data_IF_799288430952
#
_entry.id   IF_799288430952
#
_cell.length_a   1.000
_cell.length_b   1.000
_cell.length_c   1.000
_cell.angle_alpha   90.00
_cell.angle_beta   90.00
_cell.angle_gamma   90.00
#
_symmetry.space_group_name_H-M   'P 1'
#
loop_
_entity.id
_entity.type
_entity.pdbx_description
1 polymer ?
#
# COMPACT_ATOMS: atom_id res chain seq x y z
N UNK A 1 86.72 -67.92 -18.15
CA UNK A 1 85.47 -67.40 -19.27
C UNK A 1 84.14 -67.49 -18.95
N UNK A 2 83.61 -66.70 -17.85
CA UNK A 2 82.44 -67.17 -17.74
C UNK A 2 81.51 -68.00 -17.32
N UNK A 3 80.30 -67.73 -16.13
CA UNK A 3 79.43 -68.18 -15.56
C UNK A 3 78.22 -67.83 -16.23
N UNK A 4 77.63 -69.09 -16.49
CA UNK A 4 76.13 -68.97 -16.69
C UNK A 4 75.13 -69.69 -16.38
N UNK A 5 74.10 -69.20 -15.37
CA UNK A 5 72.90 -69.57 -14.17
C UNK A 5 71.68 -69.65 -14.89
N UNK A 6 71.19 -70.67 -15.41
CA UNK A 6 69.72 -70.83 -15.21
C UNK A 6 68.75 -70.93 -14.06
N UNK A 7 67.95 -70.19 -13.59
CA UNK A 7 66.95 -70.63 -12.44
C UNK A 7 65.17 -71.25 -12.70
N UNK A 8 65.47 -71.95 -11.32
CA UNK A 8 63.94 -72.46 -11.65
C UNK A 8 62.41 -71.35 -11.66
N UNK A 9 62.00 -72.62 -12.05
CA UNK A 9 60.10 -71.87 -12.02
C UNK A 9 59.37 -73.53 -11.03
N UNK A 10 58.52 -72.79 -10.10
CA UNK A 10 58.26 -74.12 -9.26
C UNK A 10 56.81 -73.41 -9.07
N UNK A 11 55.42 -74.09 -9.96
CA UNK A 11 54.58 -74.29 -9.42
C UNK A 11 53.93 -73.88 -8.23
N UNK A 12 53.60 -72.54 -7.66
CA UNK A 12 53.06 -71.56 -6.01
C UNK A 12 51.62 -71.41 -6.82
N UNK A 13 50.81 -71.52 -7.28
CA UNK A 13 49.21 -71.23 -7.50
C UNK A 13 48.29 -72.02 -6.25
N UNK A 14 48.35 -72.59 -6.05
CA UNK A 14 47.02 -73.38 -4.93
C UNK A 14 47.13 -72.55 -3.85
N UNK A 15 48.19 -71.97 -3.30
CA UNK A 15 48.19 -71.28 -1.83
C UNK A 15 47.41 -70.07 -2.09
N UNK A 16 48.26 -69.40 -2.97
CA UNK A 16 48.23 -67.99 -3.27
C UNK A 16 46.69 -67.80 -3.58
N UNK A 17 46.25 -68.64 -4.11
CA UNK A 17 44.67 -68.27 -4.27
C UNK A 17 43.50 -68.77 -2.95
N UNK A 18 44.15 -69.66 -2.13
CA UNK A 18 43.65 -70.04 -0.69
C UNK A 18 43.30 -68.91 -0.21
N UNK A 19 44.67 -68.42 -0.08
CA UNK A 19 45.31 -67.58 0.76
C UNK A 19 44.54 -65.72 0.60
N UNK A 20 44.28 -65.55 -1.01
CA UNK A 20 43.53 -64.72 -1.05
C UNK A 20 41.61 -64.45 -0.89
N UNK A 21 41.11 -65.96 -1.18
CA UNK A 21 39.96 -66.25 -0.79
C UNK A 21 39.67 -66.26 0.56
N UNK A 22 40.41 -66.70 1.51
CA UNK A 22 40.43 -66.64 3.15
C UNK A 22 40.59 -65.00 3.36
N UNK A 23 41.84 -64.43 2.48
CA UNK A 23 41.57 -62.86 3.02
C UNK A 23 40.15 -62.56 2.75
N UNK A 24 39.92 -61.99 1.52
CA UNK A 24 38.11 -61.64 1.04
C UNK A 24 36.95 -62.03 1.43
N UNK A 25 37.55 -63.13 2.63
CA UNK A 25 35.99 -63.75 3.62
C UNK A 25 36.38 -63.52 4.78
N UNK A 26 37.68 -63.15 5.32
CA UNK A 26 38.11 -62.17 6.05
C UNK A 26 37.70 -60.71 6.41
N UNK A 27 38.08 -60.37 5.00
CA UNK A 27 37.40 -58.95 4.90
C UNK A 27 36.28 -58.66 4.77
N UNK A 28 35.95 -59.35 4.15
CA UNK A 28 34.10 -59.27 4.41
C UNK A 28 33.29 -59.68 5.50
N UNK A 29 33.49 -60.29 5.82
CA UNK A 29 33.22 -60.66 7.63
C UNK A 29 33.34 -59.54 8.95
N UNK A 30 34.92 -58.98 8.40
CA UNK A 30 35.12 -58.08 9.17
C UNK A 30 33.97 -56.81 9.27
N UNK A 31 34.41 -56.61 7.63
CA UNK A 31 33.23 -55.37 7.12
C UNK A 31 32.09 -55.42 7.72
N UNK A 32 31.15 -56.66 7.58
CA UNK A 32 30.10 -56.72 7.72
C UNK A 32 30.36 -56.69 9.45
N UNK A 33 31.16 -57.44 10.44
CA UNK A 33 31.69 -56.90 11.73
C UNK A 33 31.16 -55.55 12.03
N UNK A 34 32.37 -54.81 11.24
CA UNK A 34 32.30 -53.12 11.72
C UNK A 34 31.07 -52.38 11.59
N UNK A 35 30.26 -53.11 10.23
CA UNK A 35 29.33 -52.27 10.20
C UNK A 35 27.97 -52.51 10.96
N UNK A 36 27.82 -53.91 11.48
CA UNK A 36 27.10 -54.31 12.12
C UNK A 36 27.19 -54.41 13.63
N UNK A 37 28.40 -54.55 14.63
CA UNK A 37 28.70 -54.55 15.79
C UNK A 37 29.31 -53.42 16.41
N UNK A 38 30.51 -52.75 15.23
CA UNK A 38 31.16 -51.91 15.61
C UNK A 38 31.48 -50.30 15.38
N UNK A 39 30.00 -50.17 14.48
CA UNK A 39 29.70 -48.69 14.62
C UNK A 39 28.69 -48.49 15.62
N UNK A 40 29.00 -47.41 16.31
CA UNK A 40 27.68 -47.06 17.41
C UNK A 40 26.57 -47.35 16.42
N UNK A 41 26.04 -47.36 16.35
CA UNK A 41 24.71 -47.64 15.63
C UNK A 41 24.12 -45.97 16.37
N UNK A 42 23.89 -44.70 15.40
CA UNK A 42 23.47 -43.47 16.11
C UNK A 42 21.96 -43.53 16.80
N UNK A 43 21.68 -43.68 18.39
CA UNK A 43 20.51 -43.94 18.81
C UNK A 43 18.89 -42.78 17.23
N UNK A 44 17.85 -43.30 17.04
CA UNK A 44 17.35 -42.74 16.47
C UNK A 44 16.79 -41.47 16.50
N UNK A 45 17.24 -41.31 17.69
CA UNK A 45 16.47 -39.51 18.26
C UNK A 45 17.70 -38.49 18.17
N UNK A 46 19.14 -39.19 17.67
CA UNK A 46 20.13 -38.50 17.01
C UNK A 46 20.58 -38.19 15.65
N UNK A 47 19.65 -39.22 14.75
CA UNK A 47 19.58 -38.43 13.56
C UNK A 47 18.88 -37.79 13.29
N UNK A 48 19.51 -36.88 12.47
CA UNK A 48 18.61 -35.26 12.37
C UNK A 48 17.70 -35.58 11.14
N UNK A 49 16.43 -35.14 10.98
CA UNK A 49 15.82 -35.14 10.61
C UNK A 49 15.58 -33.50 9.51
N UNK A 50 15.03 -33.64 8.42
CA UNK A 50 14.11 -32.58 7.66
C UNK A 50 12.82 -32.51 8.37
N UNK A 51 12.91 -30.64 8.32
CA UNK A 51 11.66 -29.91 8.87
C UNK A 51 10.42 -30.47 7.75
N UNK A 52 10.31 -30.56 6.48
CA UNK A 52 8.91 -31.35 5.27
C UNK A 52 9.00 -32.90 5.98
N UNK A 53 9.98 -33.64 6.48
CA UNK A 53 9.87 -34.76 6.49
C UNK A 53 8.72 -34.81 8.19
N UNK A 54 9.22 -34.38 9.20
CA UNK A 54 8.43 -34.03 10.40
C UNK A 54 7.06 -33.63 10.19
N UNK A 55 7.05 -32.73 9.01
CA UNK A 55 5.78 -31.95 8.92
C UNK A 55 4.50 -32.64 8.28
N UNK A 56 4.90 -33.56 7.90
CA UNK A 56 3.94 -34.48 6.96
C UNK A 56 2.89 -35.09 7.76
N UNK A 57 3.62 -35.47 9.34
CA UNK A 57 2.81 -36.04 10.48
C UNK A 57 3.15 -35.55 11.49
N UNK A 58 2.99 -34.59 12.23
CA UNK A 58 3.71 -33.49 13.38
C UNK A 58 3.14 -34.19 14.77
N UNK A 59 1.80 -35.20 14.76
CA UNK A 59 1.41 -35.72 16.14
C UNK A 59 2.69 -36.45 16.46
N UNK A 60 2.93 -37.65 15.38
CA UNK A 60 3.91 -38.66 15.48
C UNK A 60 4.91 -38.45 16.34
N UNK A 61 5.37 -37.17 16.09
CA UNK A 61 6.49 -36.75 16.92
C UNK A 61 6.47 -35.88 18.31
N UNK A 62 5.07 -36.05 18.89
CA UNK A 62 4.73 -34.85 20.16
C UNK A 62 4.96 -36.39 21.17
N UNK A 63 5.74 -35.55 22.53
CA UNK A 63 6.25 -36.49 23.31
C UNK A 63 7.40 -37.33 23.06
N UNK A 64 7.99 -37.15 21.93
CA UNK A 64 9.20 -38.17 21.53
C UNK A 64 10.43 -37.22 21.55
N UNK A 65 11.81 -37.81 22.08
CA UNK A 65 12.77 -36.70 21.48
C UNK A 65 13.50 -37.10 20.46
N UNK A 66 13.59 -36.32 19.49
CA UNK A 66 14.31 -36.68 18.21
C UNK A 66 14.82 -35.39 18.12
N UNK A 67 15.81 -35.58 16.81
CA UNK A 67 16.86 -34.33 16.64
C UNK A 67 16.07 -33.65 14.97
N UNK A 68 16.24 -32.51 14.96
CA UNK A 68 15.76 -31.78 13.32
C UNK A 68 16.71 -31.03 13.22
N UNK A 69 16.94 -30.88 12.04
CA UNK A 69 17.57 -29.58 11.39
C UNK A 69 17.42 -28.87 10.82
N UNK A 70 17.57 -27.61 10.76
CA UNK A 70 17.29 -26.42 9.52
C UNK A 70 18.38 -25.13 10.25
N UNK A 71 18.18 -24.04 9.16
CA UNK A 71 18.75 -22.73 9.35
C UNK A 71 17.86 -22.09 11.36
N UNK A 72 19.22 -21.93 11.98
CA UNK A 72 18.56 -21.42 13.20
C UNK A 72 17.76 -19.56 12.65
N UNK A 73 16.77 -19.46 13.17
CA UNK A 73 16.56 -17.98 13.31
C UNK A 73 15.37 -17.53 14.61
N UNK A 74 15.82 -15.97 14.63
CA UNK A 74 15.06 -15.56 15.46
C UNK A 74 13.66 -14.73 15.04
N UNK A 75 12.49 -14.89 14.90
CA UNK A 75 11.68 -13.83 14.32
C UNK A 75 10.37 -13.76 15.37
N UNK A 76 10.20 -12.59 15.64
CA UNK A 76 8.94 -12.05 16.68
C UNK A 76 9.85 -12.69 18.11
N UNK A 77 10.91 -12.03 17.99
CA UNK A 77 11.26 -12.94 19.63
C UNK A 77 11.57 -14.42 20.01
N UNK A 78 10.70 -15.53 18.53
CA UNK A 78 10.66 -17.13 19.02
C UNK A 78 11.67 -17.58 18.13
N UNK A 79 12.49 -18.40 19.17
CA UNK A 79 13.82 -18.78 18.01
C UNK A 79 13.14 -20.22 17.49
N UNK A 80 13.33 -20.24 16.33
CA UNK A 80 12.65 -21.55 15.25
C UNK A 80 13.86 -21.86 14.71
N UNK A 81 13.51 -23.32 14.28
CA UNK A 81 14.68 -23.68 13.05
C UNK A 81 13.28 -23.95 11.83
N UNK A 82 13.99 -23.32 10.21
CA UNK A 82 13.68 -23.16 9.37
C UNK A 82 14.01 -23.92 7.73
N UNK A 83 13.12 -24.76 6.89
CA UNK A 83 13.78 -25.46 6.17
C UNK A 83 14.56 -24.90 4.45
N UNK A 84 13.92 -23.24 4.42
CA UNK A 84 14.71 -22.87 3.55
C UNK A 84 14.47 -21.68 4.23
N UNK A 85 15.88 -20.50 4.17
CA UNK A 85 15.99 -19.40 4.66
C UNK A 85 15.54 -18.41 3.55
N UNK A 86 15.49 -18.48 2.22
CA UNK A 86 14.87 -17.46 1.25
C UNK A 86 13.46 -17.73 1.02
N UNK A 87 12.96 -19.10 1.23
CA UNK A 87 11.45 -19.43 1.87
C UNK A 87 10.74 -18.85 2.45
N UNK A 88 11.70 -18.70 3.70
CA UNK A 88 11.19 -18.20 5.36
C UNK A 88 10.98 -16.54 4.80
N UNK A 89 12.06 -16.00 4.28
CA UNK A 89 12.14 -14.72 4.46
C UNK A 89 10.78 -14.43 2.96
N UNK A 90 10.87 -14.92 2.08
CA UNK A 90 10.02 -14.71 1.01
C UNK A 90 8.19 -14.97 1.54
N UNK A 91 7.82 -15.89 2.25
CA UNK A 91 6.66 -16.79 2.41
C UNK A 91 6.21 -16.62 3.66
N UNK A 92 6.83 -15.80 5.15
CA UNK A 92 6.50 -15.40 6.41
C UNK A 92 5.37 -16.42 6.77
N UNK A 93 5.88 -17.41 7.42
CA UNK A 93 4.92 -18.31 9.16
C UNK A 93 4.29 -18.96 8.03
N UNK A 94 4.41 -19.95 6.56
CA UNK A 94 3.69 -21.28 6.65
C UNK A 94 4.09 -22.10 7.76
N UNK A 95 3.24 -22.84 8.59
CA UNK A 95 3.50 -24.12 10.02
C UNK A 95 4.14 -25.27 9.41
N UNK A 96 3.87 -25.60 8.39
CA UNK A 96 4.90 -26.82 7.57
C UNK A 96 6.25 -26.74 7.17
N UNK A 97 6.87 -25.05 7.19
CA UNK A 97 7.83 -25.04 6.73
C UNK A 97 8.94 -24.85 7.99
N UNK A 98 8.04 -24.14 9.02
CA UNK A 98 9.42 -24.30 10.36
C UNK A 98 8.88 -25.06 11.65
N UNK A 99 9.85 -25.29 12.56
CA UNK A 99 9.74 -25.96 13.98
C UNK A 99 9.98 -24.57 15.05
N UNK A 100 9.36 -24.41 15.80
CA UNK A 100 9.76 -23.66 17.06
C UNK A 100 10.41 -24.06 18.09
N UNK A 101 11.82 -23.42 18.64
CA UNK A 101 12.74 -23.91 19.41
C UNK A 101 12.08 -23.63 20.74
N UNK A 102 11.20 -24.56 21.57
CA UNK A 102 10.66 -24.11 22.74
C UNK A 102 11.37 -24.49 23.53
N UNK A 103 11.17 -23.73 24.96
CA UNK A 103 11.88 -23.59 26.36
C UNK A 103 12.66 -22.62 26.20
N UNK A 104 14.24 -23.24 27.11
CA UNK A 104 14.94 -22.09 27.13
C UNK A 104 16.26 -22.20 26.27
N UNK A 105 16.24 -21.94 25.17
CA UNK A 105 17.67 -22.39 24.28
C UNK A 105 18.46 -21.27 24.85
N UNK A 106 20.57 -21.97 24.93
CA UNK A 106 21.29 -21.17 25.53
C UNK A 106 21.25 -19.85 24.32
N UNK A 107 22.25 -19.04 24.95
CA UNK A 107 22.69 -17.84 24.12
C UNK A 107 23.66 -18.06 23.28
N UNK A 108 24.29 -18.99 23.63
CA UNK A 108 25.24 -19.69 22.80
C UNK A 108 24.67 -20.19 21.16
N UNK A 109 23.62 -20.37 20.96
CA UNK A 109 22.64 -20.27 19.83
C UNK A 109 22.72 -19.29 19.06
N UNK A 110 22.51 -18.07 19.55
CA UNK A 110 22.96 -16.74 18.35
C UNK A 110 23.77 -16.92 17.88
N UNK A 111 25.27 -17.44 18.05
CA UNK A 111 26.13 -17.89 17.43
C UNK A 111 26.20 -18.59 15.61
N UNK A 112 24.81 -19.27 15.79
CA UNK A 112 23.97 -19.85 14.82
C UNK A 112 22.83 -19.44 14.04
N UNK A 113 22.72 -18.10 13.90
CA UNK A 113 22.14 -17.08 13.67
C UNK A 113 22.21 -17.06 11.83
N UNK A 114 21.07 -17.73 10.98
CA UNK A 114 21.47 -18.23 9.82
C UNK A 114 22.63 -18.83 9.21
N UNK A 115 22.91 -19.84 10.19
CA UNK A 115 22.99 -20.77 10.22
C UNK A 115 22.63 -22.47 9.83
N UNK A 116 22.67 -23.09 9.33
CA UNK A 116 22.17 -24.51 9.38
C UNK A 116 22.49 -25.45 10.67
N UNK A 117 22.11 -26.03 11.75
CA UNK A 117 22.18 -26.12 13.09
C UNK A 117 21.21 -27.80 13.63
N UNK A 118 21.52 -28.14 14.03
CA UNK A 118 20.68 -29.75 14.46
C UNK A 118 20.26 -29.60 15.81
N UNK A 119 19.10 -29.47 16.18
CA UNK A 119 18.26 -29.37 17.51
C UNK A 119 17.84 -30.47 17.83
N UNK A 120 18.02 -30.98 19.22
CA UNK A 120 17.56 -31.93 20.00
C UNK A 120 16.96 -31.24 20.73
N UNK A 121 15.36 -32.39 20.88
CA UNK A 121 14.36 -31.97 22.41
C UNK A 121 13.21 -33.22 22.13
N UNK A 122 12.42 -32.61 22.54
CA UNK A 122 10.87 -33.32 23.41
C UNK A 122 10.03 -32.69 22.43
N UNK A 123 9.45 -33.57 21.32
CA UNK A 123 8.56 -32.54 20.60
C UNK A 123 7.25 -32.37 21.50
N UNK A 124 6.80 -31.24 21.25
CA UNK A 124 5.56 -30.78 21.73
C UNK A 124 4.84 -29.69 20.59
N UNK A 125 3.31 -29.35 21.17
CA UNK A 125 2.58 -28.48 20.01
C UNK A 125 3.07 -26.89 20.91
N UNK A 126 3.29 -26.31 20.19
CA UNK A 126 3.98 -24.82 20.53
C UNK A 126 2.36 -23.86 20.08
N UNK A 127 1.63 -24.43 19.13
CA UNK A 127 0.15 -23.97 18.71
C UNK A 127 -0.49 -25.05 18.38
N UNK A 128 -1.56 -25.82 19.05
CA UNK A 128 -1.92 -26.82 18.71
C UNK A 128 -3.30 -26.90 17.39
N UNK A 129 -3.72 -25.79 17.77
CA UNK A 129 -4.77 -24.80 16.86
C UNK A 129 -4.41 -24.63 15.29
N UNK A 130 -3.36 -23.96 15.18
CA UNK A 130 -2.31 -23.27 14.12
C UNK A 130 -1.77 -24.76 13.62
N UNK A 131 -1.65 -25.79 14.16
CA UNK A 131 -0.48 -26.72 13.98
C UNK A 131 0.75 -26.83 13.96
N UNK A 132 0.96 -25.79 14.86
CA UNK A 132 2.25 -25.57 14.79
C UNK A 132 3.38 -26.56 15.73
N UNK A 133 4.40 -27.08 15.40
CA UNK A 133 4.95 -27.92 16.28
C UNK A 133 6.49 -27.30 16.81
N UNK A 134 6.40 -27.37 17.83
CA UNK A 134 7.69 -27.49 19.21
C UNK A 134 8.16 -28.25 19.16
N UNK A 135 9.72 -27.83 19.25
CA UNK A 135 10.66 -28.94 20.17
C UNK A 135 11.45 -28.09 21.41
N UNK A 136 10.61 -28.88 22.58
CA UNK A 136 11.12 -28.13 23.70
C UNK A 136 13.16 -28.55 23.37
N UNK A 137 13.79 -27.57 23.78
CA UNK A 137 14.93 -27.43 23.63
C UNK A 137 15.85 -28.45 24.68
N UNK A 138 16.83 -29.12 24.31
CA UNK A 138 17.62 -29.84 25.01
C UNK A 138 19.26 -29.50 24.95
N UNK A 139 19.54 -29.86 23.48
CA UNK A 139 20.93 -29.85 23.15
C UNK A 139 21.18 -29.36 21.48
N UNK A 140 22.10 -28.92 21.04
CA UNK A 140 22.03 -28.89 19.46
C UNK A 140 23.66 -29.10 19.07
N UNK A 141 23.99 -29.14 17.72
CA UNK A 141 25.09 -29.35 17.30
C UNK A 141 25.00 -28.81 16.12
N UNK A 142 26.61 -28.25 15.58
CA UNK A 142 26.23 -26.95 15.30
C UNK A 142 26.56 -28.15 13.28
N UNK A 143 26.27 -27.80 11.97
CA UNK A 143 25.86 -27.75 10.77
C UNK A 143 26.77 -26.80 10.21
N UNK A 144 28.21 -26.73 10.00
CA UNK A 144 29.02 -25.40 8.93
C UNK A 144 28.95 -26.31 8.08
N UNK A 145 27.41 -25.80 7.23
CA UNK A 145 27.74 -25.80 5.74
C UNK A 145 28.16 -24.35 5.06
N UNK A 146 28.75 -24.51 3.17
CA UNK A 146 29.75 -23.26 3.41
C UNK A 146 28.66 -22.23 2.51
N UNK A 147 27.34 -22.69 3.01
CA UNK A 147 26.41 -21.28 2.65
C UNK A 147 26.11 -20.73 3.85
N UNK A 148 26.71 -19.68 4.08
CA UNK A 148 26.48 -19.11 4.73
C UNK A 148 25.93 -17.74 4.20
N UNK A 149 24.57 -17.38 4.52
CA UNK A 149 24.08 -16.07 3.63
C UNK A 149 23.96 -14.89 5.03
N UNK A 150 25.06 -13.73 4.40
CA UNK A 150 25.08 -13.06 5.58
C UNK A 150 24.10 -12.02 5.71
N UNK A 151 23.69 -11.38 6.34
CA UNK A 151 22.60 -10.18 6.36
C UNK A 151 21.03 -10.87 7.05
N UNK A 152 21.32 -9.79 8.18
CA UNK A 152 20.17 -9.80 9.54
C UNK A 152 19.50 -10.63 9.91
N UNK A 153 19.22 -11.53 10.87
CA UNK A 153 18.73 -12.87 11.50
C UNK A 153 17.78 -12.79 12.65
N UNK A 154 18.00 -11.16 13.53
CA UNK A 154 17.62 -11.41 14.60
C UNK A 154 16.33 -9.92 14.59
N UNK A 155 15.10 -10.53 14.41
CA UNK A 155 14.22 -9.60 14.03
C UNK A 155 13.93 -8.91 15.38
N UNK A 156 14.06 -7.75 15.19
CA UNK A 156 13.99 -6.85 16.29
C UNK A 156 12.77 -6.52 16.23
N UNK A 157 11.85 -7.26 17.21
CA UNK A 157 10.45 -6.88 17.34
C UNK A 157 10.62 -4.91 17.74
N UNK A 158 10.22 -4.30 16.58
CA UNK A 158 10.11 -2.93 16.45
C UNK A 158 8.96 -2.44 17.08
N UNK A 159 8.98 -2.35 18.37
CA UNK A 159 7.88 -1.70 18.59
C UNK A 159 7.28 -0.96 17.82
N UNK A 160 6.13 -0.28 17.77
CA UNK A 160 5.62 0.72 16.47
C UNK A 160 6.28 2.04 17.30
N UNK A 161 7.62 2.62 18.39
CA UNK A 161 8.11 3.16 18.21
C UNK A 161 9.33 3.84 17.23
N UNK A 162 9.28 3.09 16.78
CA UNK A 162 10.41 3.31 15.16
C UNK A 162 9.48 3.76 14.12
N UNK A 163 8.24 3.03 14.07
CA UNK A 163 7.50 3.59 12.74
C UNK A 163 6.89 5.02 13.14
N UNK A 164 6.84 5.60 14.35
CA UNK A 164 6.62 6.74 14.95
C UNK A 164 7.55 7.73 14.68
N UNK A 165 8.70 7.39 14.20
CA UNK A 165 10.08 8.49 14.30
C UNK A 165 10.67 8.54 13.06
N UNK A 166 9.92 7.45 12.49
CA UNK A 166 10.31 7.45 10.70
C UNK A 166 9.13 7.76 9.76
N UNK A 167 8.14 7.89 9.94
CA UNK A 167 6.92 8.73 9.20
C UNK A 167 5.70 8.08 9.72
N UNK A 168 4.55 8.83 10.04
CA UNK A 168 3.22 8.23 10.58
C UNK A 168 2.73 7.15 9.77
N UNK A 169 2.94 6.13 9.51
CA UNK A 169 2.07 5.32 8.23
C UNK A 169 0.62 4.88 8.78
N UNK A 170 0.02 6.20 8.89
CA UNK A 170 -1.55 6.26 9.57
C UNK A 170 -1.98 4.77 8.54
N UNK A 171 -2.34 3.78 9.52
CA UNK A 171 -2.85 2.96 9.45
C UNK A 171 -4.38 3.14 9.45
N UNK A 172 -4.52 2.84 7.87
CA UNK A 172 -6.03 3.36 7.13
C UNK A 172 -5.95 1.72 7.10
N UNK A 173 -7.33 1.68 7.81
CA UNK A 173 -7.99 -0.19 7.92
C UNK A 173 -9.05 0.03 7.12
N UNK A 174 -9.69 1.14 6.97
CA UNK A 174 -11.00 1.38 6.08
C UNK A 174 -10.70 2.83 4.65
N UNK A 175 -10.75 2.60 3.74
CA UNK A 175 -10.35 3.79 2.59
C UNK A 175 -11.55 4.31 3.08
N UNK A 176 -11.65 5.74 3.43
CA UNK A 176 -12.65 6.46 4.02
C UNK A 176 -12.40 7.57 2.20
N UNK A 177 -13.52 8.53 2.23
CA UNK A 177 -13.75 9.74 1.40
C UNK A 177 -13.77 10.86 2.41
N UNK A 178 -12.93 11.94 1.90
CA UNK A 178 -12.88 13.24 2.69
C UNK A 178 -13.17 14.37 1.24
N UNK A 179 -14.17 15.11 1.52
CA UNK A 179 -13.66 16.67 1.35
C UNK A 179 -13.71 18.17 1.68
N UNK A 180 -13.73 19.19 0.99
CA UNK A 180 -13.64 20.67 1.39
C UNK A 180 -13.63 21.43 0.60
N UNK A 181 -15.10 21.67 0.69
CA UNK A 181 -15.87 22.83 -0.09
C UNK A 181 -15.70 24.03 0.42
N UNK A 182 -15.29 25.29 -0.49
CA UNK A 182 -14.77 26.19 -0.34
C UNK A 182 -15.27 27.58 -1.19
N UNK A 183 -15.90 28.88 -0.39
CA UNK A 183 -16.20 30.20 -0.83
C UNK A 183 -15.49 31.12 -0.25
N UNK A 184 -15.26 32.09 -0.78
CA UNK A 184 -14.33 33.01 0.36
C UNK A 184 -15.56 34.66 -0.17
N UNK A 185 -16.00 34.66 -1.29
CA UNK A 185 -17.06 35.92 -1.32
C UNK A 185 -17.02 37.03 -1.60
N UNK A 186 -15.16 37.40 -1.33
CA UNK A 186 -14.57 38.58 -1.04
C UNK A 186 -15.45 39.72 -0.06
N UNK A 187 -16.46 39.63 0.25
CA UNK A 187 -16.89 41.03 0.59
C UNK A 187 -18.92 40.74 0.26
N UNK A 188 -19.42 41.54 1.49
CA UNK A 188 -21.28 41.34 1.64
C UNK A 188 -21.55 40.95 0.15
N UNK A 189 -20.89 42.29 -0.72
CA UNK A 189 -21.54 42.80 -1.76
C UNK A 189 -21.11 41.59 -3.30
N UNK A 190 -20.29 41.19 -2.91
CA UNK A 190 -19.77 40.17 -4.28
C UNK A 190 -20.00 38.83 -3.77
N UNK A 191 -20.40 38.14 -2.32
CA UNK A 191 -21.07 36.95 -2.08
C UNK A 191 -22.03 37.14 -3.09
N UNK A 192 -22.21 36.30 -4.21
CA UNK A 192 -23.28 35.83 -4.24
C UNK A 192 -24.12 35.06 -4.10
N UNK A 193 -25.09 34.93 -4.25
CA UNK A 193 -25.87 33.49 -3.71
C UNK A 193 -25.63 32.31 -4.51
N UNK A 194 -25.19 32.32 -5.73
CA UNK A 194 -24.77 31.37 -6.51
C UNK A 194 -23.72 30.45 -6.23
N UNK A 195 -22.64 30.98 -5.32
CA UNK A 195 -21.49 30.28 -4.41
C UNK A 195 -22.08 29.31 -3.51
N UNK A 196 -23.39 29.45 -3.08
CA UNK A 196 -24.31 29.09 -1.52
C UNK A 196 -24.66 27.95 -2.73
N UNK A 197 -25.44 27.86 -3.36
CA UNK A 197 -26.19 27.15 -4.41
C UNK A 197 -25.46 25.89 -4.57
N UNK A 198 -23.71 26.22 -5.17
CA UNK A 198 -23.29 25.20 -5.68
C UNK A 198 -22.73 24.10 -4.38
N UNK A 199 -22.45 25.05 -3.50
CA UNK A 199 -22.05 24.71 -1.83
C UNK A 199 -22.66 23.28 -1.10
N UNK A 200 -24.21 23.62 -1.45
CA UNK A 200 -25.24 23.01 -0.83
C UNK A 200 -25.59 21.74 -1.45
N UNK A 201 -25.61 21.66 -3.16
CA UNK A 201 -26.02 20.83 -4.15
C UNK A 201 -24.47 19.81 -4.31
N UNK A 202 -23.20 20.43 -4.30
CA UNK A 202 -22.47 19.45 -4.18
C UNK A 202 -21.92 18.68 -2.77
N UNK A 203 -22.68 19.70 -1.49
CA UNK A 203 -22.50 18.75 -0.40
C UNK A 203 -23.17 17.68 -0.23
N UNK A 204 -24.73 17.26 -0.78
CA UNK A 204 -25.76 16.91 -1.00
C UNK A 204 -25.30 15.68 -1.57
N UNK A 205 -24.55 15.82 -3.09
CA UNK A 205 -24.08 14.56 -4.50
C UNK A 205 -23.53 13.82 -3.13
N UNK A 206 -22.44 14.53 -2.59
CA UNK A 206 -21.19 13.76 -2.04
C UNK A 206 -21.65 12.55 -0.81
N UNK A 207 -22.66 13.05 -0.14
CA UNK A 207 -23.51 12.64 0.55
C UNK A 207 -24.07 11.27 0.04
N UNK A 208 -24.54 11.68 -1.13
CA UNK A 208 -25.31 10.60 -2.33
C UNK A 208 -23.81 9.57 -2.25
N UNK A 209 -23.32 9.54 -3.10
CA UNK A 209 -21.69 9.23 -2.78
C UNK A 209 -20.53 8.37 -2.10
N UNK A 210 -21.67 8.80 -0.58
CA UNK A 210 -20.89 7.79 0.38
C UNK A 210 -20.27 8.49 1.23
N UNK A 211 -19.73 9.63 1.01
CA UNK A 211 -19.13 10.88 1.89
C UNK A 211 -19.68 10.81 3.33
N UNK A 212 -19.11 10.92 4.44
CA UNK A 212 -19.88 11.28 5.53
C UNK A 212 -19.94 12.37 5.77
N UNK A 213 -20.94 12.65 6.25
CA UNK A 213 -21.02 14.56 6.54
C UNK A 213 -20.02 15.32 7.54
N UNK A 214 -19.00 14.22 8.79
CA UNK A 214 -17.98 14.52 9.38
C UNK A 214 -16.80 14.87 8.42
N UNK A 215 -17.15 13.78 7.13
CA UNK A 215 -15.04 14.09 6.36
C UNK A 215 -16.05 15.11 5.62
N UNK A 216 -17.23 16.03 5.51
CA UNK A 216 -17.43 17.20 4.29
C UNK A 216 -17.18 18.90 5.37
N UNK A 217 -15.85 19.03 5.15
CA UNK A 217 -15.09 20.31 5.73
C UNK A 217 -16.24 21.62 4.40
N UNK A 218 -16.68 21.98 4.97
CA UNK A 218 -17.27 23.02 4.32
C UNK A 218 -16.48 24.53 4.93
N UNK A 219 -15.50 25.56 4.23
CA UNK A 219 -15.22 26.72 4.08
C UNK A 219 -16.62 27.73 3.80
N UNK A 220 -16.55 28.74 4.14
CA UNK A 220 -17.70 29.73 3.21
C UNK A 220 -18.11 31.18 4.33
N UNK A 221 -17.51 32.32 3.55
CA UNK A 221 -17.41 33.35 4.33
C UNK A 221 -16.98 33.91 5.53
N UNK A 222 -18.25 34.11 6.31
CA UNK A 222 -17.68 34.61 7.32
C UNK A 222 -18.05 33.28 8.45
N UNK A 223 -18.09 32.38 7.91
CA UNK A 223 -18.76 31.27 8.92
C UNK A 223 -20.33 30.38 8.91
N UNK A 224 -20.51 31.37 8.54
CA UNK A 224 -22.26 31.32 8.37
C UNK A 224 -22.52 30.81 6.78
N UNK A 225 -23.60 29.69 6.99
CA UNK A 225 -24.51 29.56 5.85
C UNK A 225 -25.45 30.40 5.66
N UNK A 226 -25.84 30.11 4.45
CA UNK A 226 -27.35 31.10 4.09
C UNK A 226 -28.74 30.25 4.44
N UNK A 227 -28.27 28.94 5.16
CA UNK A 227 -30.01 28.29 5.26
C UNK A 227 -28.80 27.47 6.57
N UNK A 228 -30.11 26.85 7.28
CA UNK A 228 -29.30 25.52 8.77
C UNK A 228 -29.38 24.60 8.14
N UNK A 229 -29.69 24.05 6.95
CA UNK A 229 -29.46 22.20 6.75
C UNK A 229 -28.00 22.54 6.31
N UNK A 230 -27.18 22.66 5.62
CA UNK A 230 -25.58 22.65 5.08
C UNK A 230 -24.66 23.22 5.97
N UNK A 231 -24.10 22.83 6.95
CA UNK A 231 -23.13 22.87 7.90
C UNK A 231 -21.83 23.53 7.54
N UNK A 232 -21.31 25.06 7.50
CA UNK A 232 -20.17 24.89 7.93
C UNK A 232 -19.39 25.27 9.01
N UNK A 233 -17.93 24.79 8.47
CA UNK A 233 -16.97 24.31 9.60
C UNK A 233 -15.93 25.38 10.07
N UNK A 234 -16.22 26.75 9.11
CA UNK A 234 -15.13 28.05 9.52
C UNK A 234 -15.57 28.82 8.69
N UNK A 235 -14.67 30.15 8.90
CA UNK A 235 -14.89 31.13 7.43
C UNK A 235 -13.37 31.21 6.65
N UNK A 236 -14.00 31.38 5.28
CA UNK A 236 -12.86 31.45 4.72
C UNK A 236 -12.05 32.57 4.79
N UNK A 237 -10.76 32.11 5.47
CA UNK A 237 -10.11 32.74 5.38
C UNK A 237 -8.51 32.00 5.36
N UNK A 238 -7.12 31.70 5.22
CA UNK A 238 -6.21 31.82 5.19
C UNK A 238 -5.95 30.72 6.78
N UNK A 239 -6.14 31.38 7.60
CA UNK A 239 -5.97 30.35 8.61
C UNK A 239 -7.34 28.95 8.59
N UNK A 240 -7.89 29.20 8.36
CA UNK A 240 -9.12 28.41 8.28
C UNK A 240 -9.18 27.37 7.64
N UNK A 241 -8.38 27.30 6.12
CA UNK A 241 -7.54 26.43 5.01
C UNK A 241 -6.06 26.03 5.66
N UNK A 242 -5.40 26.41 6.23
CA UNK A 242 -4.27 26.06 7.08
C UNK A 242 -4.83 24.95 8.21
N UNK A 243 -6.14 25.58 9.07
CA UNK A 243 -6.39 24.10 9.96
C UNK A 243 -6.60 23.37 9.20
N UNK A 244 -7.66 23.69 8.20
CA UNK A 244 -8.77 22.30 7.49
C UNK A 244 -7.49 21.60 6.82
N UNK A 245 -6.34 21.75 6.69
CA UNK A 245 -5.15 20.93 5.76
C UNK A 245 -4.26 20.17 6.41
N UNK A 246 -3.95 20.80 7.53
CA UNK A 246 -3.04 20.28 8.81
C UNK A 246 -4.03 19.23 9.34
N UNK A 247 -5.48 19.30 9.66
CA UNK A 247 -6.29 18.13 9.86
C UNK A 247 -5.74 16.99 8.90
N UNK A 248 -6.32 17.29 7.80
CA UNK A 248 -6.73 16.35 6.73
C UNK A 248 -5.65 15.28 6.38
N UNK A 249 -4.05 16.60 6.58
CA UNK A 249 -2.91 15.79 6.16
C UNK A 249 -2.56 14.79 7.78
N UNK A 250 -3.07 15.24 8.87
CA UNK A 250 -2.65 14.13 9.93
C UNK A 250 -3.88 13.01 10.26
N UNK A 251 -5.09 13.06 9.36
CA UNK A 251 -6.18 12.13 9.34
C UNK A 251 -5.88 11.19 8.12
N UNK A 252 -5.60 11.83 6.82
CA UNK A 252 -6.00 10.84 5.82
C UNK A 252 -4.62 9.86 5.69
N UNK A 253 -4.94 8.44 4.97
CA UNK A 253 -4.08 8.01 5.03
C UNK A 253 -3.96 7.40 3.28
N UNK A 254 -3.27 6.60 2.52
CA UNK A 254 -3.07 6.23 1.34
C UNK A 254 -4.12 5.77 1.04
N UNK A 255 -5.20 5.01 1.34
CA UNK A 255 -5.87 4.57 0.64
C UNK A 255 -7.48 5.32 0.45
N UNK A 256 -7.29 6.60 1.54
CA UNK A 256 -8.31 7.68 1.42
C UNK A 256 -8.64 8.22 -0.15
N UNK A 257 -9.17 9.27 0.07
CA UNK A 257 -9.60 9.88 -1.24
C UNK A 257 -10.15 11.41 -0.71
N UNK A 258 -9.57 12.71 -1.53
CA UNK A 258 -10.16 14.13 -1.03
C UNK A 258 -10.81 14.63 -2.08
N UNK A 259 -11.89 14.89 -1.98
CA UNK A 259 -12.44 15.73 -3.01
C UNK A 259 -12.45 17.56 -3.00
N UNK A 260 -11.39 17.93 -3.42
CA UNK A 260 -11.59 19.37 -3.21
C UNK A 260 -12.26 20.75 -4.22
N UNK A 261 -13.14 21.14 -3.91
CA UNK A 261 -14.20 22.17 -4.60
C UNK A 261 -14.03 23.30 -4.25
N UNK A 262 -13.47 24.07 -5.44
CA UNK A 262 -14.12 25.82 -5.32
C UNK A 262 -14.77 26.46 -5.70
N UNK A 263 -16.14 27.75 -5.29
CA UNK A 263 -16.91 27.81 -5.85
C UNK A 263 -16.68 29.56 -5.40
N UNK A 264 -16.32 30.56 -6.13
CA UNK A 264 -15.85 31.73 -5.70
C UNK A 264 -15.35 32.90 -6.74
N UNK A 265 -15.24 33.59 -6.49
CA UNK A 265 -14.09 34.94 -7.33
C UNK A 265 -13.07 34.50 -6.87
N UNK A 266 -11.79 34.50 -8.49
CA UNK A 266 -10.61 34.60 -8.96
C UNK A 266 -9.98 35.49 -9.49
N UNK A 267 -8.96 35.08 -9.82
CA UNK A 267 -8.19 36.13 -10.68
C UNK A 267 -6.33 35.31 -10.62
N UNK A 268 -5.66 36.02 -11.76
CA UNK A 268 -4.22 35.50 -11.27
C UNK A 268 -3.34 35.62 -10.42
N UNK A 269 -3.64 36.42 -9.45
CA UNK A 269 -2.80 35.96 -8.03
C UNK A 269 -3.65 34.78 -6.44
N UNK A 270 -4.99 34.28 -7.57
CA UNK A 270 -5.51 33.24 -7.03
C UNK A 270 -6.87 32.99 -6.42
N UNK A 271 -7.48 32.28 -5.02
CA UNK A 271 -8.70 32.00 -4.88
C UNK A 271 -9.07 33.16 -3.83
N UNK A 272 -10.28 34.23 -3.95
CA UNK A 272 -10.60 35.21 -2.88
C UNK A 272 -10.78 34.97 -1.88
N UNK A 273 -10.64 35.02 -0.76
CA UNK A 273 -11.21 34.82 0.51
C UNK A 273 -11.86 35.75 1.05
N UNK A 274 -12.76 35.81 2.16
CA UNK A 274 -13.57 36.85 2.87
C UNK A 274 -12.79 38.09 3.36
N UNK A 275 -12.76 38.93 2.75
CA UNK A 275 -11.80 39.95 3.05
C UNK A 275 -12.27 40.64 4.33
N UNK A 276 -13.26 40.63 4.89
CA UNK A 276 -14.04 41.51 6.08
C UNK A 276 -13.25 40.77 7.12
N UNK A 277 -12.71 39.38 7.17
CA UNK A 277 -12.12 38.47 8.18
C UNK A 277 -10.83 38.77 7.96
N UNK A 278 -10.53 38.18 6.70
CA UNK A 278 -8.70 38.51 6.07
C UNK A 278 -8.84 39.39 4.92
N UNK A 279 -7.71 40.05 5.24
CA UNK A 279 -7.33 41.27 4.36
C UNK A 279 -5.82 40.86 3.71
N UNK A 280 -5.45 39.45 3.92
CA UNK A 280 -3.86 39.36 3.53
C UNK A 280 -3.54 38.84 2.57
N UNK A 281 -4.68 39.04 1.29
CA UNK A 281 -4.58 38.90 -0.08
C UNK A 281 -5.72 37.15 -0.54
N UNK A 282 -5.56 36.53 -2.07
CA UNK A 282 -6.34 35.88 -2.34
C UNK A 282 -5.31 34.53 -2.13
N UNK A 283 -6.03 33.64 -1.48
CA UNK A 283 -5.41 32.19 -1.44
C UNK A 283 -4.22 31.90 -2.84
N UNK A 284 -3.06 32.03 -2.37
CA UNK A 284 -2.22 31.90 -3.67
C UNK A 284 -2.15 30.34 -4.33
N UNK A 285 -1.97 30.11 -5.89
CA UNK A 285 -1.51 29.02 -6.31
C UNK A 285 -0.27 27.86 -5.21
N UNK A 286 0.63 28.52 -5.02
CA UNK A 286 1.67 27.91 -4.39
C UNK A 286 1.06 27.57 -3.12
N UNK A 287 0.40 28.18 -2.10
CA UNK A 287 -0.39 28.22 -1.22
C UNK A 287 -1.19 26.20 -1.43
N UNK A 288 -2.20 26.76 -2.03
CA UNK A 288 -3.20 25.50 -2.70
C UNK A 288 -2.19 24.50 -2.69
N UNK A 289 -1.00 24.39 -3.85
CA UNK A 289 -0.36 23.42 -4.21
C UNK A 289 0.93 22.71 -2.80
N UNK A 290 0.57 23.59 -2.04
CA UNK A 290 1.94 22.90 -0.56
C UNK A 290 0.88 22.29 0.21
N UNK A 291 -0.40 22.76 0.01
CA UNK A 291 -1.91 22.34 1.31
C UNK A 291 -2.20 20.73 0.47
N UNK A 292 -2.13 20.93 -0.90
CA UNK A 292 -2.46 19.46 -1.48
C UNK A 292 -1.69 18.58 -1.47
N UNK A 293 0.28 19.05 -1.61
CA UNK A 293 1.11 18.59 -1.50
C UNK A 293 1.57 17.59 0.05
N UNK A 294 0.78 18.11 1.00
CA UNK A 294 0.81 17.76 2.15
C UNK A 294 -0.15 16.89 2.05
N UNK A 295 -1.01 16.21 1.35
CA UNK A 295 -2.09 15.21 1.94
C UNK A 295 -1.61 13.81 1.32
N UNK A 296 -1.73 12.92 2.42
CA UNK A 296 -1.15 11.47 1.52
C UNK A 296 -2.83 10.88 1.38
N UNK A 297 -2.94 10.40 0.17
CA UNK A 297 -4.72 9.79 -0.56
C UNK A 297 -3.80 9.11 -1.70
N UNK A 298 -5.22 7.98 -1.81
CA UNK A 298 -4.68 7.07 -3.15
C UNK A 298 -5.23 8.12 -4.32
N UNK A 299 -6.21 9.29 -4.37
CA UNK A 299 -6.06 10.24 -5.61
C UNK A 299 -6.91 11.56 -4.70
N UNK A 300 -7.08 12.83 -5.72
CA UNK A 300 -7.90 13.47 -5.26
C UNK A 300 -8.58 13.96 -6.70
N UNK A 301 -10.05 14.41 -6.38
CA UNK A 301 -10.37 15.09 -7.81
C UNK A 301 -10.80 16.43 -6.96
N UNK A 302 -10.32 17.24 -7.96
CA UNK A 302 -10.13 18.84 -7.55
C UNK A 302 -10.69 19.79 -8.87
N UNK A 303 -12.08 20.10 -8.62
CA UNK A 303 -12.84 21.04 -9.61
C UNK A 303 -13.01 22.64 -8.32
N UNK A 304 -12.17 23.35 -9.52
CA UNK A 304 -11.87 24.77 -9.48
C UNK A 304 -13.20 25.50 -10.48
N UNK A 305 -13.89 26.10 -10.39
CA UNK A 305 -15.30 27.06 -10.21
C UNK A 305 -14.98 28.20 -10.97
N UNK A 306 -13.65 29.26 -10.01
CA UNK A 306 -13.27 30.56 -10.01
C UNK A 306 -12.52 31.36 -10.92
N UNK A 307 -12.83 32.08 -11.80
CA UNK A 307 -12.16 32.84 -12.57
C UNK A 307 -10.45 32.83 -12.56
N UNK A 308 -9.71 32.52 -13.95
CA UNK A 308 -8.52 31.94 -13.82
C UNK A 308 -8.08 30.69 -13.46
N UNK A 309 -8.91 30.13 -13.19
CA UNK A 309 -9.12 28.24 -12.59
C UNK A 309 -7.77 27.83 -13.33
N UNK A 310 -8.00 27.45 -14.57
CA UNK A 310 -6.91 26.86 -15.12
C UNK A 310 -5.34 27.21 -15.13
N UNK A 311 -5.31 28.58 -14.49
CA UNK A 311 -4.15 28.52 -14.08
C UNK A 311 -3.49 27.99 -13.02
N UNK A 312 -4.32 26.76 -11.82
CA UNK A 312 -3.62 26.55 -11.36
C UNK A 312 -3.36 24.85 -11.52
N UNK A 313 -3.03 24.45 -12.69
CA UNK A 313 -3.05 23.30 -13.20
C UNK A 313 -1.29 23.03 -13.20
N UNK A 314 -0.85 24.19 -13.67
CA UNK A 314 0.82 24.21 -13.44
C UNK A 314 1.39 24.25 -12.52
N UNK A 315 0.71 24.24 -11.38
CA UNK A 315 1.01 24.37 -10.03
C UNK A 315 0.59 23.22 -9.17
N UNK A 316 -0.50 22.27 -9.36
CA UNK A 316 -1.30 21.69 -8.70
C UNK A 316 -1.34 19.82 -9.66
N UNK A 317 -1.18 19.53 -10.57
CA UNK A 317 -0.73 18.73 -11.71
C UNK A 317 -0.30 17.51 -10.87
N UNK A 318 -0.51 16.19 -10.87
CA UNK A 318 0.41 15.31 -9.83
C UNK A 318 -0.42 14.02 -10.62
N UNK A 319 0.28 13.06 -10.42
CA UNK A 319 -0.02 11.74 -10.97
C UNK A 319 -1.33 11.21 -10.65
N UNK A 320 -1.50 11.53 -9.37
CA UNK A 320 -2.62 11.08 -8.39
C UNK A 320 -3.79 11.74 -8.58
N UNK A 321 -3.99 12.74 -9.46
CA UNK A 321 -5.16 14.42 -9.03
C UNK A 321 -5.97 13.98 -10.53
N UNK A 322 -7.23 14.54 -10.46
CA UNK A 322 -8.04 14.63 -11.40
C UNK A 322 -8.48 15.72 -11.34
N UNK A 323 -7.95 17.32 -12.21
CA UNK A 323 -8.36 18.63 -12.23
C UNK A 323 -9.32 18.94 -13.15
N UNK A 324 -9.96 19.60 -13.02
CA UNK A 324 -11.46 19.98 -13.77
C UNK A 324 -11.38 21.27 -13.66
N UNK A 325 -10.94 22.65 -14.42
CA UNK A 325 -11.28 24.06 -14.56
C UNK A 325 -12.38 24.12 -14.95
N UNK A 326 -12.98 25.91 -14.87
CA UNK A 326 -14.49 25.84 -15.19
C UNK A 326 -13.11 27.05 -16.73
N UNK A 327 -12.09 27.59 -16.52
CA UNK A 327 -11.53 28.30 -17.20
C UNK A 327 -9.95 28.28 -17.56
N UNK A 328 -9.38 28.89 -18.52
CA UNK A 328 -8.33 29.04 -18.73
C UNK A 328 -7.77 29.87 -18.02
N UNK A 329 -6.39 29.62 -17.82
CA UNK A 329 -5.44 30.29 -16.85
C UNK A 329 -5.80 32.42 -17.11
N UNK A 330 -6.29 32.78 -18.59
CA UNK A 330 -6.04 34.29 -18.53
C UNK A 330 -8.03 34.36 -19.15
N UNK A 331 -8.55 33.40 -18.22
CA UNK A 331 -10.51 33.47 -18.73
C UNK A 331 -10.98 34.03 -17.73
N UNK A 332 -12.04 34.71 -17.76
CA UNK A 332 -13.14 34.26 -16.49
C UNK A 332 -13.59 33.09 -16.85
N UNK A 333 -14.83 33.07 -15.10
CA UNK A 333 -15.62 32.17 -15.16
C UNK A 333 -16.97 33.35 -15.33
N UNK A 334 -17.80 32.69 -15.47
CA UNK A 334 -19.54 32.98 -15.18
C UNK A 334 -20.34 31.96 -14.46
N UNK A 335 -21.36 32.96 -13.76
CA UNK A 335 -22.78 32.83 -13.67
C UNK A 335 -23.33 32.03 -15.04
N UNK A 336 -24.19 31.14 -14.98
CA UNK A 336 -25.27 30.71 -15.64
C UNK A 336 -26.29 31.89 -16.42
N UNK A 337 -27.08 31.49 -17.42
CA UNK A 337 -27.07 32.16 -18.53
C UNK A 337 -28.61 32.28 -18.12
N UNK A 338 -29.28 31.13 -18.03
CA UNK A 338 -30.88 30.75 -18.27
C UNK A 338 -31.35 29.40 -16.77
N UNK A 339 -29.98 28.79 -16.47
CA UNK A 339 -30.67 27.83 -15.45
C UNK A 339 -30.48 28.29 -13.82
N UNK A 340 -29.93 29.56 -13.84
CA UNK A 340 -30.59 30.61 -12.65
C UNK A 340 -29.50 31.04 -11.76
N UNK A 341 -29.40 30.74 -10.53
CA UNK A 341 -28.51 31.23 -9.86
C UNK A 341 -27.49 30.21 -9.35
N UNK A 342 -26.58 29.96 -10.69
CA UNK A 342 -25.41 28.93 -10.64
C UNK A 342 -24.29 29.76 -10.82
N UNK A 343 -23.33 29.11 -10.81
CA UNK A 343 -21.92 29.34 -11.95
C UNK A 343 -22.04 28.03 -13.11
N UNK A 344 -21.80 28.13 -13.86
CA UNK A 344 -21.96 27.27 -15.24
C UNK A 344 -21.41 25.91 -15.38
N UNK A 345 -19.82 26.62 -15.12
CA UNK A 345 -19.05 24.90 -15.54
C UNK A 345 -19.45 23.82 -14.44
N UNK A 346 -19.38 24.33 -13.34
CA UNK A 346 -20.16 23.27 -11.79
C UNK A 346 -21.58 22.99 -11.96
N UNK A 347 -22.47 23.99 -12.38
CA UNK A 347 -23.90 23.36 -12.53
C UNK A 347 -23.83 22.26 -13.53
N UNK A 348 -23.29 22.16 -14.48
CA UNK A 348 -23.43 21.33 -15.66
C UNK A 348 -22.51 19.70 -15.04
N UNK A 349 -21.32 20.14 -14.41
CA UNK A 349 -20.63 18.85 -13.80
C UNK A 349 -21.38 18.35 -12.60
N UNK A 350 -22.16 19.26 -11.63
CA UNK A 350 -23.18 18.61 -10.38
C UNK A 350 -24.21 17.67 -11.43
N UNK A 351 -24.97 17.74 -12.77
CA UNK A 351 -25.97 17.92 -13.08
C UNK A 351 -25.11 16.24 -13.83
N UNK A 352 -24.42 16.07 -14.40
CA UNK A 352 -23.45 15.17 -14.91
C UNK A 352 -23.23 13.97 -14.02
N UNK A 353 -22.80 14.17 -13.02
CA UNK A 353 -23.37 13.56 -11.35
C UNK A 353 -24.23 12.61 -11.50
N UNK A 354 -25.29 13.43 -11.22
CA UNK A 354 -26.61 12.56 -10.65
C UNK A 354 -27.93 12.36 -11.97
N UNK A 355 -26.85 12.48 -13.18
CA UNK A 355 -27.98 12.22 -14.60
C UNK A 355 -28.94 12.93 -14.71
N UNK A 356 -29.41 14.41 -14.29
CA UNK A 356 -30.06 15.01 -14.14
C UNK A 356 -30.19 16.12 -14.32
N UNK A 357 -30.64 17.31 -14.64
CA UNK A 357 -30.35 18.68 -15.01
C UNK A 357 -30.62 18.86 -13.73
N UNK A 358 -29.73 19.97 -13.04
CA UNK A 358 -30.09 20.83 -11.36
C UNK A 358 -31.11 21.88 -12.06
N UNK A 359 -32.28 22.18 -10.78
CA UNK A 359 -33.36 23.42 -10.70
C UNK A 359 -32.40 24.44 -11.33
N UNK A 360 -33.76 24.53 -12.69
CA UNK A 360 -33.73 25.65 -13.65
C UNK A 360 -33.45 24.92 -15.07
N UNK A 361 -32.82 24.00 -15.16
CA UNK A 361 -32.81 23.27 -16.34
C UNK A 361 -34.17 22.35 -16.47
N UNK A 362 -33.66 21.71 -17.33
CA UNK A 362 -35.06 20.79 -18.28
C UNK A 362 -34.41 19.56 -17.89
N UNK A 363 -34.97 18.44 -17.56
CA UNK A 363 -34.49 17.29 -18.89
C UNK A 363 -33.35 16.01 -17.97
N UNK A 364 -33.02 15.23 -18.45
CA UNK A 364 -31.54 13.84 -18.04
C UNK A 364 -30.91 15.31 -18.55
N UNK A 365 -29.36 14.81 -17.23
CA UNK A 365 -28.03 15.11 -18.02
C UNK A 365 -27.19 13.93 -18.12
N UNK A 366 -27.24 13.25 -19.66
CA UNK A 366 -27.38 11.76 -19.60
C UNK A 366 -25.09 12.23 -19.66
N UNK A 367 -24.55 11.71 -19.22
CA UNK A 367 -22.93 11.68 -19.20
C UNK A 367 -22.31 10.33 -18.97
N UNK A 368 -23.07 9.04 -18.68
CA UNK A 368 -22.75 7.73 -19.18
C UNK A 368 -22.54 7.36 -20.71
N UNK A 369 -21.16 8.31 -21.10
CA UNK A 369 -21.23 7.85 -22.74
C UNK A 369 -20.51 6.49 -22.82
N UNK A 370 -19.65 6.19 -21.66
CA UNK A 370 -19.27 4.38 -21.78
C UNK A 370 -20.28 3.75 -21.74
N UNK A 371 -21.49 3.74 -20.92
CA UNK A 371 -23.00 2.72 -20.78
C UNK A 371 -22.40 1.63 -19.87
N UNK A 372 -21.66 2.31 -18.35
CA UNK A 372 -20.81 1.26 -17.45
C UNK A 372 -21.68 1.22 -16.20
N UNK A 373 -22.54 2.40 -16.27
CA UNK A 373 -23.82 2.75 -15.35
C UNK A 373 -23.35 3.41 -14.44
N UNK A 374 -22.26 4.28 -14.62
CA UNK A 374 -21.13 5.24 -13.40
C UNK A 374 -20.91 6.23 -14.55
N UNK A 375 -20.54 7.22 -13.57
CA UNK A 375 -20.40 8.73 -14.40
C UNK A 375 -18.52 9.16 -14.05
N UNK A 376 -17.80 8.67 -14.56
CA UNK A 376 -16.24 9.01 -14.61
C UNK A 376 -15.96 10.03 -14.35
N UNK A 377 -14.71 11.15 -13.98
CA UNK A 377 -14.61 12.40 -13.72
C UNK A 377 -14.51 12.81 -15.20
N UNK A 378 -13.50 12.48 -16.34
CA UNK A 378 -13.72 12.71 -17.27
C UNK A 378 -15.20 12.74 -17.88
N UNK A 379 -15.96 11.83 -18.11
CA UNK A 379 -17.58 11.74 -18.31
C UNK A 379 -18.32 12.95 -17.80
N UNK A 380 -17.82 13.58 -16.55
CA UNK A 380 -18.67 14.38 -15.68
C UNK A 380 -18.02 15.84 -16.36
N UNK A 381 -16.59 16.03 -17.01
CA UNK A 381 -15.97 17.05 -17.34
C UNK A 381 -16.27 17.57 -18.97
N UNK A 382 -16.76 16.12 -19.82
CA UNK A 382 -16.71 16.02 -20.74
C UNK A 382 -18.27 16.99 -21.18
N UNK A 383 -19.20 16.11 -20.40
CA UNK A 383 -20.77 16.51 -20.16
C UNK A 383 -20.91 18.17 -20.20
N UNK A 384 -19.72 18.48 -18.75
CA UNK A 384 -19.77 20.06 -18.49
C UNK A 384 -19.13 20.96 -19.47
N UNK A 385 -18.26 20.71 -19.73
CA UNK A 385 -17.74 21.60 -21.19
C UNK A 385 -18.39 21.72 -22.22
N UNK A 386 -19.15 20.27 -22.66
CA UNK A 386 -19.91 20.36 -23.49
C UNK A 386 -21.59 21.47 -23.83
N UNK A 387 -21.82 21.52 -22.24
CA UNK A 387 -22.96 21.86 -22.08
C UNK A 387 -22.44 23.32 -21.58
N UNK A 388 -21.60 23.94 -21.18
CA UNK A 388 -21.11 25.01 -21.22
C UNK A 388 -21.66 25.90 -22.35
N UNK A 389 -22.29 27.31 -22.14
CA UNK A 389 -23.12 28.19 -22.90
C UNK A 389 -22.45 29.40 -22.98
N UNK A 390 -21.32 29.45 -22.04
CA UNK A 390 -21.01 31.05 -21.78
C UNK A 390 -19.54 30.56 -22.64
N UNK A 391 -18.94 32.03 -22.00
CA UNK A 391 -17.66 32.70 -23.21
C UNK A 391 -16.19 31.92 -22.20
N UNK A 392 -16.70 30.67 -21.35
CA UNK A 392 -14.85 30.25 -20.83
C UNK A 392 -14.49 28.99 -21.51
N UNK A 393 -13.25 28.28 -21.77
CA UNK A 393 -12.85 27.34 -21.62
C UNK A 393 -12.53 26.56 -20.16
N UNK A 394 -13.57 25.04 -20.01
CA UNK A 394 -12.79 24.68 -19.17
C UNK A 394 -11.82 23.53 -19.73
N UNK A 395 -11.14 22.83 -18.80
CA UNK A 395 -10.04 22.45 -18.73
C UNK A 395 -10.07 21.30 -17.97
N UNK A 396 -9.37 19.88 -18.21
CA UNK A 396 -8.99 19.01 -17.71
C UNK A 396 -7.14 18.55 -17.70
N UNK A 397 -7.21 17.73 -16.55
CA UNK A 397 -5.58 17.49 -16.12
C UNK A 397 -5.99 15.94 -15.56
N UNK A 398 -5.09 15.23 -15.80
CA UNK A 398 -5.06 13.65 -14.95
C UNK A 398 -3.98 12.94 -14.80
N UNK A 399 -2.59 13.62 -15.74
CA UNK A 399 -1.38 12.81 -16.35
C UNK A 399 -0.32 13.56 -15.46
N UNK A 400 -0.47 14.17 -14.89
CA UNK A 400 0.66 15.20 -14.07
C UNK A 400 1.57 15.94 -14.78
N UNK A 401 1.64 16.39 -16.36
CA UNK A 401 1.89 16.50 -16.98
C UNK A 401 1.83 18.01 -17.08
N UNK A 402 0.78 18.73 -16.20
CA UNK A 402 0.53 20.62 -15.86
C UNK A 402 0.09 21.34 -17.25
N UNK A 403 -0.44 20.33 -18.36
CA UNK A 403 -0.95 20.77 -19.49
C UNK A 403 -2.37 20.83 -19.62
N UNK A 404 -3.03 21.82 -19.05
CA UNK A 404 -4.93 21.41 -19.38
C UNK A 404 -5.19 21.60 -20.36
N UNK A 405 -6.42 20.17 -20.83
CA UNK A 405 -6.63 19.81 -21.64
C UNK A 405 -8.13 20.30 -21.99
N UNK A 406 -8.99 21.16 -23.35
CA UNK A 406 -9.83 21.64 -23.92
C UNK A 406 -10.55 20.56 -24.29
N UNK A 407 -11.89 20.47 -24.40
CA UNK A 407 -12.65 19.72 -24.08
C UNK A 407 -12.48 18.92 -25.77
N UNK A 408 -12.04 19.05 -27.14
CA UNK A 408 -11.83 18.33 -27.73
C UNK A 408 -10.79 17.25 -27.43
N UNK A 409 -9.64 17.48 -27.00
CA UNK A 409 -8.60 16.01 -26.89
C UNK A 409 -8.99 15.31 -25.85
N UNK A 410 -9.75 16.09 -24.74
CA UNK A 410 -10.30 14.85 -23.85
C UNK A 410 -11.46 14.50 -24.31
N UNK A 411 -12.12 14.45 -25.11
CA UNK A 411 -13.16 13.47 -26.21
C UNK A 411 -12.57 12.36 -27.15
N UNK A 412 -11.52 13.05 -27.68
CA UNK A 412 -10.82 12.12 -28.65
C UNK A 412 -9.88 11.02 -28.05
N UNK A 413 -9.21 11.94 -26.67
CA UNK A 413 -7.78 11.21 -26.22
C UNK A 413 -8.51 9.59 -25.86
N UNK A 414 -7.48 9.02 -24.87
CA UNK A 414 -7.45 8.20 -24.36
C UNK A 414 -6.09 7.80 -23.15
N UNK A 415 -6.43 7.18 -22.30
CA UNK A 415 -5.71 5.97 -21.10
C UNK A 415 -5.85 7.22 -20.25
N UNK A 416 -7.04 8.09 -19.79
CA UNK A 416 -7.06 9.04 -19.29
C UNK A 416 -7.74 8.69 -17.81
N UNK A 417 -6.97 8.90 -16.93
CA UNK A 417 -6.25 8.29 -15.28
C UNK A 417 -8.00 8.44 -14.60
N UNK A 418 -8.81 9.78 -14.97
CA UNK A 418 -10.08 10.17 -14.61
C UNK A 418 -10.95 9.55 -15.36
N UNK A 419 -11.11 8.26 -16.60
CA UNK A 419 -11.93 7.28 -16.90
C UNK A 419 -12.31 6.44 -15.39
N UNK A 420 -11.29 5.82 -14.25
CA UNK A 420 -11.28 5.31 -13.70
C UNK A 420 -11.80 5.84 -12.21
N UNK A 421 -11.98 7.18 -12.21
CA UNK A 421 -12.26 7.90 -10.67
C UNK A 421 -13.55 8.18 -10.75
N UNK A 422 -14.31 8.02 -9.99
CA UNK A 422 -16.10 8.29 -9.45
C UNK A 422 -15.74 8.95 -7.69
N UNK A 423 -17.10 9.65 -7.96
CA UNK A 423 -17.43 10.41 -6.83
C UNK A 423 -17.49 8.59 -5.48
#
# INVERSE_FOLDING_TARGET
MSKSKKGKLSSKRPIALIALIVILIGTNVATIYYFTLYRPSIPAEDVPMDIGDVMTNPVAYIGLTFTISGYYVISAGYPMLVDNLMSFLNNSLNPDSYVLVTGTPPTSMEEYLGIRCDVKGVGEWADESDGVLGIRYSKYAARVSDDVVQGFFKDTVLTTDYLDEYKPFQYDASAEKYALLYSGGIKPEKAHFRYWNDIIYMYFILQMHGYQSENIYVVYKDGVGEDPYTPVNSAATHTSLDTVFSELSTEMGIRDTLFFYTTNHGGSGGISVWGPMDSSGALTHAQVSNWLDSITCHHMIIVMEQCVSGKFIQYISAQNRVILTACSDGESSYACDTEGQWDEFVYHFMSALIGLKLPGGLGSADADYYTDGKISMREAFIYAAAHDSRGETPLYDDDGDSVGLSLGPVVFGTGFYGDNIFL
#
